data_IF_502265292996
#
_entry.id   IF_502265292996
#
_cell.length_a   1.000
_cell.length_b   1.000
_cell.length_c   1.000
_cell.angle_alpha   90.00
_cell.angle_beta   90.00
_cell.angle_gamma   90.00
#
_symmetry.space_group_name_H-M   'P 1'
#
loop_
_entity.id
_entity.type
_entity.pdbx_description
1 polymer ?
#
# COMPACT_ATOMS: atom_id res chain seq x y z
N UNK A 1 -17.87 -15.73 -27.24
CA UNK A 1 -18.30 -16.54 -26.39
C UNK A 1 -18.53 -15.69 -25.32
N UNK A 2 -19.30 -15.56 -24.66
CA UNK A 2 -19.58 -14.51 -22.89
C UNK A 2 -19.52 -15.72 -22.28
N UNK A 3 -18.65 -15.27 -21.39
CA UNK A 3 -18.05 -16.11 -20.73
C UNK A 3 -18.92 -15.72 -19.01
N UNK A 4 -19.96 -16.57 -18.49
CA UNK A 4 -20.80 -15.99 -17.36
C UNK A 4 -19.96 -16.48 -16.28
N UNK A 5 -19.41 -15.88 -15.82
CA UNK A 5 -18.72 -15.98 -13.92
C UNK A 5 -19.84 -16.37 -13.38
N UNK A 6 -19.99 -17.25 -12.81
CA UNK A 6 -20.69 -17.48 -11.53
C UNK A 6 -20.06 -17.91 -10.38
N UNK A 7 -19.38 -17.63 -9.99
CA UNK A 7 -18.76 -17.53 -8.53
C UNK A 7 -19.85 -17.40 -7.26
N UNK A 8 -20.68 -19.01 -6.91
CA UNK A 8 -21.09 -18.65 -5.43
C UNK A 8 -20.21 -19.97 -4.70
N UNK A 9 -20.25 -19.38 -3.44
CA UNK A 9 -19.46 -20.52 -2.55
C UNK A 9 -17.54 -20.36 -2.10
N UNK A 10 -17.05 -18.78 -2.79
CA UNK A 10 -15.80 -18.40 -2.63
C UNK A 10 -16.51 -17.19 -1.90
N UNK A 11 -15.32 -16.80 -1.07
CA UNK A 11 -15.35 -15.40 0.00
C UNK A 11 -15.20 -14.05 -1.34
N UNK A 12 -15.28 -13.06 -0.76
CA UNK A 12 -15.67 -12.27 -1.76
C UNK A 12 -14.15 -11.70 -2.21
N UNK A 13 -12.98 -11.91 -1.24
CA UNK A 13 -11.37 -11.63 -1.95
C UNK A 13 -10.70 -12.49 -2.70
N UNK A 14 -11.63 -13.91 -2.25
CA UNK A 14 -11.55 -15.34 -3.30
C UNK A 14 -11.89 -14.83 -4.82
N UNK A 15 -13.16 -14.05 -4.88
CA UNK A 15 -13.59 -13.72 -6.21
C UNK A 15 -13.03 -12.67 -6.69
N UNK A 16 -12.24 -11.80 -6.50
CA UNK A 16 -11.53 -10.90 -6.69
C UNK A 16 -10.12 -11.03 -7.35
N UNK A 17 -9.66 -11.97 -6.76
CA UNK A 17 -8.57 -12.19 -7.49
C UNK A 17 -8.92 -13.47 -8.38
N UNK A 18 -9.97 -14.08 -8.45
CA UNK A 18 -10.01 -14.96 -9.92
C UNK A 18 -10.97 -14.37 -11.02
N UNK A 19 -11.17 -13.62 -10.47
CA UNK A 19 -11.81 -12.38 -11.37
C UNK A 19 -10.66 -11.41 -12.50
N UNK A 20 -9.85 -11.01 -11.31
CA UNK A 20 -8.91 -10.56 -12.17
C UNK A 20 -7.68 -11.56 -12.64
N UNK A 21 -7.27 -12.81 -12.22
CA UNK A 21 -6.95 -14.25 -13.14
C UNK A 21 -7.56 -14.54 -14.41
N UNK A 22 -8.38 -14.68 -14.91
CA UNK A 22 -9.47 -15.07 -15.37
C UNK A 22 -9.67 -13.75 -16.84
N UNK A 23 -9.64 -12.25 -16.08
CA UNK A 23 -9.87 -10.85 -16.69
C UNK A 23 -7.83 -11.07 -17.52
N UNK A 24 -7.03 -11.34 -16.75
CA UNK A 24 -6.35 -11.26 -17.45
C UNK A 24 -5.87 -12.27 -18.60
N UNK A 25 -6.47 -13.03 -18.62
CA UNK A 25 -6.20 -14.45 -20.02
C UNK A 25 -5.39 -15.48 -19.01
N UNK A 26 -4.75 -15.21 -17.49
CA UNK A 26 -3.80 -16.35 -17.45
C UNK A 26 -4.18 -17.82 -17.08
N UNK A 27 -5.37 -17.83 -16.81
CA UNK A 27 -5.99 -18.64 -15.61
C UNK A 27 -7.79 -18.88 -16.94
N UNK A 28 -8.13 -20.53 -16.98
CA UNK A 28 -9.77 -21.00 -17.82
C UNK A 28 -9.98 -21.87 -16.30
N UNK A 29 -10.56 -21.61 -15.84
CA UNK A 29 -11.51 -22.29 -14.89
C UNK A 29 -12.47 -22.41 -15.43
N UNK A 30 -12.72 -24.38 -14.94
CA UNK A 30 -14.35 -24.94 -15.23
C UNK A 30 -14.46 -25.21 -13.81
N UNK A 31 -15.83 -24.90 -13.07
CA UNK A 31 -16.18 -24.72 -12.04
C UNK A 31 -17.80 -25.80 -12.13
N UNK A 32 -17.95 -26.56 -11.07
CA UNK A 32 -19.35 -27.00 -11.19
C UNK A 32 -20.02 -26.41 -10.80
N UNK A 33 -21.63 -26.65 -9.89
CA UNK A 33 -22.42 -25.76 -9.91
C UNK A 33 -22.58 -25.83 -8.83
N UNK A 34 -22.94 -24.71 -7.52
CA UNK A 34 -22.70 -25.05 -6.18
C UNK A 34 -23.56 -25.47 -5.29
N UNK A 35 -25.04 -25.19 -5.88
CA UNK A 35 -26.33 -25.71 -5.47
C UNK A 35 -26.99 -26.87 -6.03
N UNK A 36 -25.77 -28.02 -6.55
CA UNK A 36 -26.21 -28.91 -7.58
C UNK A 36 -25.60 -29.69 -7.39
N UNK A 37 -24.24 -29.77 -7.54
CA UNK A 37 -23.00 -30.30 -7.68
C UNK A 37 -22.80 -30.52 -5.83
N UNK A 38 -22.08 -32.00 -5.49
CA UNK A 38 -21.83 -32.08 -3.87
C UNK A 38 -19.81 -32.14 -4.00
N UNK A 39 -19.29 -31.66 -5.09
CA UNK A 39 -18.38 -31.01 -5.19
C UNK A 39 -17.72 -30.40 -6.50
N UNK A 40 -17.48 -29.66 -6.51
CA UNK A 40 -16.75 -28.93 -7.80
C UNK A 40 -15.33 -29.06 -7.91
N UNK A 41 -15.32 -28.96 -9.28
CA UNK A 41 -13.76 -29.44 -9.84
C UNK A 41 -13.07 -28.03 -10.80
N UNK A 42 -12.46 -27.36 -10.11
CA UNK A 42 -11.46 -26.80 -10.75
C UNK A 42 -10.43 -26.82 -11.49
N UNK A 43 -10.02 -26.53 -13.05
CA UNK A 43 -8.79 -26.86 -13.56
C UNK A 43 -8.34 -25.73 -14.09
N UNK A 44 -6.75 -25.40 -13.57
CA UNK A 44 -6.34 -24.07 -13.81
C UNK A 44 -5.35 -24.45 -14.81
N UNK A 45 -5.23 -23.94 -15.98
CA UNK A 45 -4.09 -24.05 -17.11
C UNK A 45 -3.18 -22.87 -16.74
N UNK A 46 -1.98 -23.01 -16.74
CA UNK A 46 -0.78 -22.70 -16.84
C UNK A 46 0.22 -22.89 -16.85
N UNK A 47 1.21 -21.87 -17.15
CA UNK A 47 3.06 -21.83 -17.89
C UNK A 47 3.29 -23.11 -16.55
N UNK A 48 4.30 -23.54 -16.93
CA UNK A 48 4.57 -24.94 -16.30
C UNK A 48 5.54 -24.31 -15.16
N UNK A 49 6.21 -23.28 -15.21
CA UNK A 49 7.02 -22.57 -13.91
C UNK A 49 5.89 -21.97 -12.71
N UNK A 50 4.86 -21.92 -13.29
CA UNK A 50 3.91 -20.97 -12.33
C UNK A 50 2.82 -22.03 -11.82
N UNK A 51 2.87 -23.22 -11.90
CA UNK A 51 2.34 -24.07 -11.52
C UNK A 51 2.41 -24.28 -9.60
N UNK A 52 3.67 -24.41 -9.19
CA UNK A 52 3.61 -24.13 -7.86
C UNK A 52 3.00 -23.06 -7.37
N UNK A 53 3.56 -21.71 -8.06
CA UNK A 53 2.86 -20.57 -7.77
C UNK A 53 1.09 -20.66 -7.18
N UNK A 54 0.73 -21.07 -8.13
CA UNK A 54 -1.10 -21.41 -8.35
C UNK A 54 -1.34 -22.20 -7.08
N UNK A 55 -0.81 -23.38 -6.95
CA UNK A 55 -0.82 -24.30 -6.37
C UNK A 55 -1.20 -23.97 -4.72
N UNK A 56 0.38 -23.17 -4.38
CA UNK A 56 0.16 -22.79 -2.86
C UNK A 56 -0.65 -21.52 -2.86
N UNK A 57 -1.05 -20.95 -3.62
CA UNK A 57 -1.67 -19.52 -3.97
C UNK A 57 -2.92 -19.75 -3.28
N UNK A 58 -3.77 -20.79 -4.05
CA UNK A 58 -5.17 -21.41 -3.33
C UNK A 58 -5.28 -22.41 -2.07
N UNK A 59 -4.16 -22.72 -1.87
CA UNK A 59 -4.29 -23.43 -0.78
C UNK A 59 -4.14 -22.47 0.18
N UNK A 60 -3.39 -21.57 0.50
CA UNK A 60 -2.64 -20.60 1.46
C UNK A 60 -3.32 -18.93 1.24
N UNK A 61 -3.89 -18.70 1.93
CA UNK A 61 -3.41 -16.40 2.14
C UNK A 61 -2.71 -15.89 1.57
N UNK A 62 -2.98 -15.25 0.65
CA UNK A 62 -1.48 -14.39 0.30
C UNK A 62 -0.78 -13.59 1.71
N UNK A 63 0.50 -13.23 1.95
CA UNK A 63 0.94 -12.80 2.80
C UNK A 63 0.12 -11.03 2.28
N UNK A 64 -0.64 -10.15 2.97
CA UNK A 64 -0.44 -8.97 2.24
C UNK A 64 0.41 -8.21 3.33
N UNK A 65 0.86 -7.34 2.30
CA UNK A 65 1.95 -6.09 3.20
C UNK A 65 2.01 -4.60 2.80
N UNK A 66 2.09 -3.85 3.54
CA UNK A 66 1.63 -2.53 3.51
C UNK A 66 2.73 -1.69 2.37
N UNK A 67 2.43 -1.25 1.09
CA UNK A 67 3.86 -0.59 0.88
C UNK A 67 3.43 1.06 0.38
N UNK A 68 2.82 1.57 1.91
CA UNK A 68 2.84 2.59 2.23
C UNK A 68 3.74 2.96 2.37
N UNK A 69 4.81 3.09 3.21
CA UNK A 69 6.46 3.80 2.75
C UNK A 69 6.85 4.47 1.31
N UNK A 70 6.50 3.71 0.34
CA UNK A 70 6.75 4.28 -1.12
C UNK A 70 6.19 5.34 -1.47
N UNK A 71 5.10 5.83 -0.66
CA UNK A 71 4.20 6.89 -0.96
C UNK A 71 4.00 7.80 -0.16
N UNK A 72 4.61 7.92 1.36
CA UNK A 72 4.59 8.74 2.27
C UNK A 72 4.75 9.90 2.13
N UNK A 73 5.28 10.60 1.16
CA UNK A 73 5.46 12.07 0.20
C UNK A 73 4.32 12.49 0.40
N UNK A 74 3.10 11.67 -0.52
CA UNK A 74 2.31 12.51 -1.42
C UNK A 74 1.30 12.80 -0.16
N UNK A 75 1.57 11.50 1.01
CA UNK A 75 0.44 11.18 2.30
C UNK A 75 0.67 12.30 3.06
N UNK A 76 1.75 12.57 4.17
CA UNK A 76 2.18 13.24 5.08
C UNK A 76 1.93 14.47 3.96
N UNK A 77 2.17 15.62 3.09
CA UNK A 77 1.79 16.56 2.51
C UNK A 77 0.57 17.01 2.69
N UNK A 78 -0.48 16.04 1.79
CA UNK A 78 -1.79 16.11 2.21
C UNK A 78 -2.25 16.17 3.87
N UNK A 79 -2.02 15.88 4.55
CA UNK A 79 -2.41 15.51 6.10
C UNK A 79 -1.61 16.77 6.86
N UNK A 80 -0.18 17.32 6.15
CA UNK A 80 0.26 19.17 7.05
C UNK A 80 -0.98 19.89 6.40
N UNK A 81 -1.16 19.69 4.92
CA UNK A 81 -2.08 20.73 4.31
C UNK A 81 -3.49 20.71 5.38
N UNK A 82 -4.01 19.63 4.66
CA UNK A 82 -5.35 19.30 6.45
C UNK A 82 -5.39 20.05 7.80
N UNK A 83 -3.82 20.31 8.00
CA UNK A 83 -3.90 20.74 9.58
C UNK A 83 -4.02 19.61 10.44
N UNK A 84 -4.05 18.27 10.16
CA UNK A 84 -4.08 16.87 11.20
C UNK A 84 -2.89 16.76 11.64
N UNK A 85 -1.14 16.94 10.77
CA UNK A 85 -0.06 17.09 10.93
C UNK A 85 0.15 18.37 11.71
N UNK A 86 0.41 18.73 12.63
CA UNK A 86 1.06 19.89 12.82
C UNK A 86 2.65 20.01 13.27
N UNK A 87 3.03 18.85 13.84
CA UNK A 87 4.41 18.96 14.01
C UNK A 87 5.44 17.23 13.91
N UNK A 88 6.75 17.27 13.98
CA UNK A 88 7.28 15.82 13.56
C UNK A 88 6.57 14.65 14.50
N UNK A 89 6.00 15.08 15.52
CA UNK A 89 5.49 13.72 16.83
C UNK A 89 4.40 13.72 16.38
N UNK A 90 3.27 13.93 15.67
CA UNK A 90 1.87 14.10 15.08
C UNK A 90 1.94 13.00 14.19
N UNK A 91 3.05 13.33 13.00
CA UNK A 91 3.63 12.53 11.83
C UNK A 91 4.04 11.16 12.58
N UNK A 92 5.10 11.13 13.33
CA UNK A 92 5.02 9.52 13.55
C UNK A 92 3.80 8.96 14.78
N UNK A 93 3.01 9.55 15.11
CA UNK A 93 2.07 9.31 15.56
C UNK A 93 0.64 9.17 14.86
N UNK A 94 0.86 9.46 13.75
CA UNK A 94 -0.49 9.48 12.36
C UNK A 94 0.56 7.76 12.31
N UNK A 95 1.71 7.49 11.90
CA UNK A 95 2.63 6.52 10.76
C UNK A 95 1.46 5.49 12.03
N UNK A 96 1.34 5.30 13.45
CA UNK A 96 0.80 4.03 14.43
C UNK A 96 -0.43 3.59 13.62
N UNK A 97 -1.31 4.89 13.35
CA UNK A 97 -2.68 4.46 12.94
C UNK A 97 -2.75 3.50 11.38
N UNK A 98 -1.97 3.33 11.03
CA UNK A 98 -1.60 2.90 9.37
C UNK A 98 -1.47 1.40 9.80
N UNK A 99 -1.59 0.58 8.54
CA UNK A 99 -1.48 -0.92 8.06
C UNK A 99 -0.11 -1.34 8.04
N UNK A 100 0.47 -0.34 7.78
CA UNK A 100 2.25 -0.53 8.01
C UNK A 100 2.49 -0.85 8.97
N UNK A 101 2.54 -0.48 9.98
CA UNK A 101 2.91 -0.39 11.56
C UNK A 101 2.52 -1.60 12.20
N UNK A 102 1.25 -2.16 11.85
CA UNK A 102 0.80 -3.24 12.18
C UNK A 102 1.62 -4.23 11.57
N UNK A 103 2.16 -4.50 10.22
CA UNK A 103 2.95 -5.14 10.00
C UNK A 103 4.74 -4.99 9.91
N UNK A 104 4.97 -4.08 10.47
CA UNK A 104 6.54 -3.95 10.92
C UNK A 104 7.01 -4.71 11.55
N UNK A 105 6.40 -5.40 13.04
CA UNK A 105 6.64 -6.38 13.71
C UNK A 105 6.28 -7.85 13.41
N UNK A 106 5.58 -8.29 12.10
CA UNK A 106 5.26 -8.87 11.58
C UNK A 106 6.57 -9.70 10.26
N UNK A 107 7.05 -8.77 9.79
CA UNK A 107 7.60 -8.90 8.47
C UNK A 107 8.83 -8.00 8.78
N UNK A 108 9.58 -7.56 9.35
CA UNK A 108 10.48 -6.62 9.99
C UNK A 108 11.65 -6.60 8.42
N UNK A 109 12.02 -7.48 7.90
CA UNK A 109 12.72 -7.49 7.14
C UNK A 109 12.42 -7.05 5.48
N UNK A 110 10.58 -7.23 5.36
CA UNK A 110 10.51 -6.59 4.36
C UNK A 110 10.28 -5.16 3.99
N UNK A 111 10.31 -4.41 5.43
CA UNK A 111 10.80 -3.43 5.96
C UNK A 111 12.12 -2.76 6.39
N UNK A 112 12.84 -3.37 5.86
CA UNK A 112 14.52 -3.20 6.09
C UNK A 112 14.59 -2.65 7.99
N UNK A 113 13.91 -2.89 8.80
CA UNK A 113 14.03 -3.21 9.71
C UNK A 113 14.81 -4.08 10.36
N UNK A 114 16.61 -3.29 11.55
CA UNK A 114 17.13 -3.47 12.35
C UNK A 114 16.55 -4.94 13.50
N UNK A 115 15.33 -4.84 13.79
CA UNK A 115 14.62 -5.71 14.91
C UNK A 115 13.46 -4.98 14.79
N UNK A 116 12.58 -5.64 15.92
CA UNK A 116 11.35 -5.82 16.43
C UNK A 116 11.43 -4.60 18.17
N UNK A 117 11.97 -5.18 18.66
CA UNK A 117 11.98 -3.69 19.84
C UNK A 117 11.56 -2.83 19.25
N UNK A 118 10.90 -2.36 20.98
CA UNK A 118 9.95 -0.45 20.43
C UNK A 118 11.13 0.49 20.62
N UNK A 119 12.60 0.02 21.03
CA UNK A 119 13.14 1.07 20.67
C UNK A 119 13.71 0.98 18.76
N UNK A 120 13.98 0.09 18.19
CA UNK A 120 14.32 -0.25 16.54
C UNK A 120 13.09 0.24 16.17
N UNK A 121 11.46 -0.09 16.32
CA UNK A 121 10.28 0.46 15.89
C UNK A 121 10.58 2.31 16.04
N UNK A 122 10.85 3.16 17.18
CA UNK A 122 10.67 4.30 17.18
C UNK A 122 11.32 4.48 16.22
N UNK A 123 12.74 4.40 16.54
CA UNK A 123 14.26 4.79 15.80
C UNK A 123 13.66 4.68 14.23
N UNK A 124 13.01 3.44 13.62
CA UNK A 124 12.74 3.47 12.53
C UNK A 124 11.62 4.34 12.10
N UNK A 125 10.70 4.69 12.59
CA UNK A 125 9.31 5.49 12.61
C UNK A 125 10.24 7.00 12.68
N UNK A 126 10.90 7.03 13.19
CA UNK A 126 11.35 8.51 13.31
C UNK A 126 12.37 9.00 12.25
N UNK A 127 13.29 7.81 11.79
CA UNK A 127 13.74 8.06 10.44
C UNK A 127 13.55 7.94 9.32
N UNK A 128 11.75 7.44 9.37
CA UNK A 128 11.21 7.40 7.92
C UNK A 128 10.90 8.82 7.84
N UNK A 129 9.88 9.75 9.14
CA UNK A 129 9.15 10.68 8.90
C UNK A 129 10.50 11.90 8.55
N UNK A 130 11.69 11.90 9.28
CA UNK A 130 12.18 12.80 9.41
C UNK A 130 13.25 12.88 7.80
N UNK A 131 13.25 11.54 7.28
CA UNK A 131 13.87 11.79 5.75
C UNK A 131 12.92 11.87 4.81
N UNK A 132 11.47 11.64 4.76
CA UNK A 132 10.23 12.36 3.87
C UNK A 132 9.49 13.64 4.36
N UNK A 133 9.97 14.03 5.13
CA UNK A 133 9.77 15.27 5.50
C UNK A 133 11.20 16.15 5.24
N UNK A 134 12.37 15.93 5.10
CA UNK A 134 13.16 16.83 4.64
C UNK A 134 13.32 16.91 2.91
N UNK A 135 12.52 15.29 2.39
CA UNK A 135 12.20 15.32 0.96
C UNK A 135 11.18 16.35 0.62
N UNK A 136 9.88 16.25 1.39
CA UNK A 136 8.86 17.49 0.87
C UNK A 136 9.58 19.27 1.38
N UNK A 137 10.46 19.10 2.01
CA UNK A 137 10.99 20.97 2.52
C UNK A 137 12.05 21.09 1.01
N UNK A 138 12.54 20.07 0.89
CA UNK A 138 13.41 19.78 -0.47
C UNK A 138 12.41 20.61 -1.51
N UNK A 139 11.85 19.38 -1.73
CA UNK A 139 10.67 20.18 -2.69
C UNK A 139 9.61 21.54 -2.99
N UNK A 140 10.16 21.68 -1.80
CA UNK A 140 9.48 23.32 -1.17
C UNK A 140 7.71 22.87 -1.17
N UNK A 141 7.43 21.80 -0.70
CA UNK A 141 5.82 21.68 -0.23
C UNK A 141 5.42 22.07 1.23
N UNK A 142 6.98 22.01 1.70
CA UNK A 142 6.28 21.86 3.75
C UNK A 142 7.55 23.22 3.47
N UNK A 143 7.37 23.70 5.15
CA UNK A 143 8.15 24.23 5.71
C UNK A 143 8.63 24.03 7.20
N UNK A 144 9.50 23.48 8.09
CA UNK A 144 9.71 23.55 9.19
C UNK A 144 10.04 24.63 9.86
N UNK A 145 9.83 25.32 11.18
CA UNK A 145 9.83 26.06 12.35
C UNK A 145 10.03 25.47 13.58
N UNK A 146 11.33 26.22 13.74
CA UNK A 146 11.49 25.87 15.67
C UNK A 146 12.02 23.85 14.96
N UNK A 147 12.51 23.65 13.94
CA UNK A 147 12.81 22.34 13.95
C UNK A 147 12.11 21.45 14.19
N UNK A 148 10.39 21.60 14.81
CA UNK A 148 9.73 20.69 15.17
C UNK A 148 8.46 20.70 14.36
N UNK A 149 8.13 22.50 14.35
CA UNK A 149 6.72 22.74 13.83
C UNK A 149 6.51 22.27 12.16
N UNK A 150 5.67 21.61 11.51
CA UNK A 150 5.43 21.71 10.04
C UNK A 150 4.24 22.76 9.67
N UNK A 151 4.56 23.42 8.18
CA UNK A 151 3.97 24.53 7.88
C UNK A 151 3.79 23.91 6.39
N UNK A 152 2.55 24.05 5.99
CA UNK A 152 2.27 23.58 4.31
C UNK A 152 2.32 25.20 3.88
N UNK A 153 3.09 24.85 2.13
CA UNK A 153 3.90 26.09 0.85
C UNK A 153 2.47 26.15 0.43
N UNK A 154 2.22 26.91 -0.22
CA UNK A 154 1.44 27.20 -1.30
C UNK A 154 1.41 26.20 -2.69
N UNK A 155 2.85 25.52 -2.82
CA UNK A 155 3.26 24.43 -3.78
C UNK A 155 2.52 23.30 -3.21
N UNK A 156 3.00 22.93 -1.52
CA UNK A 156 2.29 21.34 -1.09
C UNK A 156 0.86 21.80 -1.08
N UNK A 157 0.06 22.66 -0.90
CA UNK A 157 -1.47 23.40 -1.00
C UNK A 157 -2.03 22.49 -1.91
N UNK A 158 -1.26 23.13 -3.41
CA UNK A 158 -1.73 22.72 -4.53
C UNK A 158 -1.50 21.22 -4.92
N UNK A 159 -0.88 20.55 -4.34
CA UNK A 159 -0.29 19.64 -4.47
C UNK A 159 -1.47 18.39 -3.65
N UNK A 160 -1.74 18.73 -2.62
CA UNK A 160 -2.79 18.37 -1.57
C UNK A 160 -4.08 18.19 -2.68
N UNK A 161 -4.62 19.75 -2.97
CA UNK A 161 -6.00 19.84 -3.13
C UNK A 161 -5.76 19.27 -5.13
N UNK A 162 -4.84 19.00 -5.55
CA UNK A 162 -4.99 18.23 -6.97
C UNK A 162 -4.72 17.19 -6.88
N UNK A 163 -4.18 15.98 -5.94
CA UNK A 163 -3.98 14.95 -5.62
C UNK A 163 -2.55 14.99 -6.69
N UNK A 164 -1.77 15.68 -6.62
CA UNK A 164 -0.01 15.63 -7.44
C UNK A 164 1.16 15.28 -6.67
N UNK A 165 1.11 14.34 -7.48
CA UNK A 165 2.58 14.28 -6.82
C UNK A 165 3.93 15.35 -6.96
N UNK A 166 4.68 15.29 -5.35
CA UNK A 166 5.09 16.44 -5.10
C UNK A 166 6.43 16.77 -5.72
N UNK A 167 6.59 15.31 -6.32
CA UNK A 167 7.88 15.47 -7.78
C UNK A 167 7.63 16.21 -9.03
N UNK A 168 5.92 15.85 -9.01
CA UNK A 168 5.38 16.87 -10.11
C UNK A 168 5.44 17.81 -10.39
N UNK A 169 5.36 19.05 -9.17
CA UNK A 169 5.26 20.36 -8.53
C UNK A 169 6.38 20.88 -8.78
N UNK A 170 7.17 20.27 -7.95
CA UNK A 170 8.96 20.65 -8.23
C UNK A 170 9.68 21.18 -9.48
N UNK A 171 8.91 19.73 -10.20
CA UNK A 171 9.67 19.82 -12.15
C UNK A 171 9.10 21.34 -12.54
N UNK A 172 7.33 21.85 -11.99
CA UNK A 172 7.02 22.97 -12.98
C UNK A 172 7.28 24.28 -12.22
N UNK A 173 8.02 24.32 -10.89
CA UNK A 173 8.36 25.43 -10.13
C UNK A 173 9.54 25.43 -10.83
N UNK A 174 10.52 24.23 -10.91
CA UNK A 174 12.29 24.71 -11.31
C UNK A 174 12.55 24.89 -12.45
N UNK A 175 11.24 25.22 -13.81
CA UNK A 175 11.23 25.22 -15.13
C UNK A 175 10.72 26.87 -15.09
#
# INVERSE_FOLDING_TARGET
>A
MKATLIHEGLSSTDREVFTLLFGSGKIQVCAGQPVVDDSATCVILCHAPRKEYYKTFLCEAFPVESHFQFFLLEYLNSEVAAQVITNKQDAVDYLTWTFMYRRLTQNPNYYNLQGVCPGHLSDHLSELVDNTLSDLEASGCIFTEDDMNLRVSNLGTIAACYHLSCTTIEQFNSS
#
